data_IF_321854930139
#
_entry.id   IF_321854930139
#
_cell.length_a   1.000
_cell.length_b   1.000
_cell.length_c   1.000
_cell.angle_alpha   90.00
_cell.angle_beta   90.00
_cell.angle_gamma   90.00
#
_symmetry.space_group_name_H-M   'P 1'
#
loop_
_entity.id
_entity.type
_entity.pdbx_description
1 polymer ?
#
# COMPACT_ATOMS: atom_id res chain seq x y z
N UNK A 1 -18.29 18.64 -3.91
CA UNK A 1 -17.11 19.33 -4.92
C UNK A 1 -16.11 20.10 -4.57
N UNK A 2 -16.98 21.08 -3.58
CA UNK A 2 -16.87 22.74 -3.30
C UNK A 2 -15.70 22.62 -1.87
N UNK A 3 -15.95 20.99 -1.24
CA UNK A 3 -15.34 20.90 -0.05
C UNK A 3 -13.94 20.58 -0.12
N UNK A 4 -13.63 19.79 -1.33
CA UNK A 4 -12.25 19.38 -1.29
C UNK A 4 -11.11 20.16 -1.87
N UNK A 5 -11.64 21.38 -2.67
CA UNK A 5 -10.88 22.16 -3.04
C UNK A 5 -10.72 23.57 -2.22
N UNK A 6 -10.93 23.60 -0.66
CA UNK A 6 -11.44 24.52 0.24
C UNK A 6 -10.09 24.84 0.45
N UNK A 7 -9.29 26.20 0.61
CA UNK A 7 -7.80 26.61 1.58
C UNK A 7 -7.76 25.58 2.44
N UNK A 8 -8.17 25.33 3.32
CA UNK A 8 -8.39 24.62 4.89
C UNK A 8 -7.87 22.84 4.54
N UNK A 9 -8.79 22.80 3.31
CA UNK A 9 -8.65 21.02 3.24
C UNK A 9 -7.69 20.81 2.48
N UNK A 10 -7.26 21.52 1.61
CA UNK A 10 -5.63 21.55 0.73
C UNK A 10 -4.59 22.03 1.98
N UNK A 11 -4.80 22.94 3.00
CA UNK A 11 -3.82 22.80 3.85
C UNK A 11 -3.98 21.38 4.87
N UNK A 12 -4.67 21.05 5.31
CA UNK A 12 -4.78 19.53 5.77
C UNK A 12 -4.07 18.39 4.72
N UNK A 13 -4.62 18.82 3.75
CA UNK A 13 -3.06 17.08 2.71
C UNK A 13 -2.31 17.48 2.00
N UNK A 14 -1.55 18.76 2.36
CA UNK A 14 -0.17 18.83 2.22
C UNK A 14 0.50 18.71 3.48
N UNK A 15 0.11 19.44 4.26
CA UNK A 15 1.13 18.85 5.37
C UNK A 15 1.55 17.20 5.28
N UNK A 16 0.31 15.77 5.84
CA UNK A 16 0.94 14.43 5.87
C UNK A 16 1.22 14.01 4.87
N UNK A 17 0.17 14.12 3.67
CA UNK A 17 0.79 13.34 2.38
C UNK A 17 0.79 13.95 1.29
N UNK A 18 1.05 15.44 1.74
CA UNK A 18 2.36 15.94 1.09
C UNK A 18 3.84 15.49 0.84
N UNK A 19 4.08 15.46 2.36
CA UNK A 19 5.75 15.43 2.47
C UNK A 19 5.69 13.84 2.19
N UNK A 20 4.61 13.04 2.32
CA UNK A 20 5.16 11.35 2.19
C UNK A 20 4.74 11.38 0.55
N UNK A 21 4.43 11.64 -0.31
CA UNK A 21 3.90 11.84 -2.32
C UNK A 21 5.27 12.15 -2.21
N UNK A 22 5.75 13.33 -1.59
CA UNK A 22 7.09 13.40 -2.70
C UNK A 22 8.19 13.02 -2.30
N UNK A 23 8.58 12.86 -0.65
CA UNK A 23 9.20 10.95 -0.34
C UNK A 23 9.25 9.92 -1.05
N UNK A 24 7.91 9.76 -0.95
CA UNK A 24 7.96 8.18 -1.95
C UNK A 24 8.29 8.20 -3.28
N UNK A 25 8.11 9.36 -4.22
CA UNK A 25 8.29 9.94 -5.51
C UNK A 25 9.46 10.02 -5.61
N UNK A 26 10.40 10.98 -4.65
CA UNK A 26 12.47 10.97 -4.90
C UNK A 26 12.30 9.31 -4.80
N UNK A 27 11.70 8.78 -3.99
CA UNK A 27 12.50 7.00 -4.07
C UNK A 27 12.38 6.52 -4.98
N UNK A 28 10.90 6.63 -5.64
CA UNK A 28 11.28 5.76 -7.10
C UNK A 28 11.83 6.06 -8.35
N UNK A 29 11.75 7.81 -7.97
CA UNK A 29 12.85 8.22 -9.29
C UNK A 29 14.38 7.93 -9.01
N UNK A 30 14.68 8.08 -7.88
CA UNK A 30 16.08 7.14 -7.63
C UNK A 30 16.07 6.00 -8.25
N UNK A 31 15.40 5.08 -8.09
CA UNK A 31 15.50 3.64 -8.35
C UNK A 31 15.21 3.64 -9.78
N UNK A 32 14.28 4.59 -10.21
CA UNK A 32 14.28 4.16 -11.66
C UNK A 32 15.08 4.88 -12.84
N UNK A 33 15.53 6.16 -12.22
CA UNK A 33 15.98 7.11 -13.24
C UNK A 33 17.57 6.46 -14.00
N UNK A 34 18.07 5.52 -13.57
CA UNK A 34 19.02 4.95 -14.11
C UNK A 34 18.65 4.43 -15.62
N UNK A 35 17.50 4.08 -15.75
CA UNK A 35 16.80 2.78 -16.92
C UNK A 35 15.71 3.91 -17.41
N UNK A 36 14.86 4.65 -16.85
CA UNK A 36 13.43 4.96 -17.54
C UNK A 36 13.71 6.30 -16.80
N UNK A 37 12.81 7.38 -17.45
CA UNK A 37 12.16 8.83 -17.39
C UNK A 37 11.74 8.58 -15.80
N UNK A 38 11.79 9.85 -15.06
CA UNK A 38 11.53 10.08 -14.15
C UNK A 38 9.57 9.94 -13.71
N UNK A 39 9.24 10.74 -15.14
CA UNK A 39 7.77 10.45 -15.57
C UNK A 39 7.21 9.28 -15.32
N UNK A 40 7.53 8.42 -15.87
CA UNK A 40 7.46 6.95 -15.73
C UNK A 40 7.67 6.41 -14.18
N UNK A 41 8.35 6.87 -13.35
CA UNK A 41 8.93 6.46 -11.73
C UNK A 41 7.05 6.58 -11.01
N UNK A 42 6.98 8.03 -11.38
CA UNK A 42 5.73 9.05 -10.49
C UNK A 42 4.74 8.07 -11.54
N UNK A 43 4.47 8.24 -12.34
CA UNK A 43 3.42 7.60 -12.80
C UNK A 43 2.73 6.44 -12.29
N UNK A 44 4.23 4.91 -12.27
CA UNK A 44 4.27 3.97 -11.15
C UNK A 44 3.72 4.20 -10.14
N UNK A 45 4.21 5.13 -9.94
CA UNK A 45 3.90 5.34 -8.14
C UNK A 45 2.33 5.54 -7.81
N UNK A 46 1.26 6.39 -8.48
CA UNK A 46 0.25 6.69 -8.30
C UNK A 46 -0.66 5.42 -9.15
N UNK A 47 -0.05 5.19 -9.88
CA UNK A 47 -1.12 3.82 -10.41
C UNK A 47 -1.11 2.49 -9.36
N UNK A 48 0.32 2.06 -8.47
CA UNK A 48 -0.14 1.39 -7.65
C UNK A 48 -0.60 1.83 -6.11
N UNK A 49 -0.53 3.27 -6.06
CA UNK A 49 -1.69 3.83 -4.93
C UNK A 49 -3.13 3.53 -5.45
N UNK A 50 -3.42 3.76 -6.67
CA UNK A 50 -4.54 3.54 -7.26
C UNK A 50 -5.27 1.73 -7.20
N UNK A 51 -4.20 1.07 -7.73
CA UNK A 51 -4.28 -0.33 -7.53
C UNK A 51 -4.16 -0.82 -6.34
N UNK A 52 -3.64 -0.31 -5.51
CA UNK A 52 -3.94 -1.15 -3.82
C UNK A 52 -5.16 -0.98 -3.09
N UNK A 53 -5.24 0.32 -3.52
CA UNK A 53 -6.92 0.81 -2.73
C UNK A 53 -7.86 0.72 -3.22
N UNK A 54 -8.03 0.55 -4.60
CA UNK A 54 -9.42 -0.54 -5.34
C UNK A 54 -9.19 -1.99 -5.20
N UNK A 55 -7.88 -2.46 -5.49
CA UNK A 55 -7.98 -4.28 -4.96
C UNK A 55 -8.12 -4.19 -3.40
N UNK A 56 -8.13 -3.34 -2.96
CA UNK A 56 -8.15 -3.62 -1.27
C UNK A 56 -9.66 -3.77 -1.32
N UNK A 57 -10.47 -2.58 -1.84
CA UNK A 57 -11.74 -2.30 -1.26
C UNK A 57 -12.40 -3.56 -2.35
N UNK A 58 -11.86 -3.98 -3.60
CA UNK A 58 -12.45 -5.45 -3.76
C UNK A 58 -12.76 -6.32 -3.22
N UNK A 59 -11.42 -6.79 -2.00
CA UNK A 59 -11.81 -8.11 -1.63
C UNK A 59 -12.60 -7.92 -0.28
N UNK A 60 -13.06 -6.31 -0.08
CA UNK A 60 -14.24 -6.66 0.49
C UNK A 60 -15.42 -6.75 0.33
N UNK A 61 -15.56 -6.92 -0.90
CA UNK A 61 -17.19 -7.67 -2.05
C UNK A 61 -16.81 -8.80 -1.74
N UNK A 62 -15.62 -9.45 -1.93
CA UNK A 62 -15.62 -11.09 -1.71
C UNK A 62 -16.49 -11.99 -0.72
N UNK A 63 -17.07 -13.42 -1.27
CA UNK A 63 -18.24 -13.81 0.18
C UNK A 63 -17.21 -14.27 1.60
N UNK A 64 -17.77 -13.81 2.44
CA UNK A 64 -17.32 -14.15 3.76
C UNK A 64 -17.64 -15.35 4.60
N UNK A 65 -18.82 -15.78 4.05
CA UNK A 65 -19.42 -17.08 4.36
C UNK A 65 -19.69 -17.96 3.09
N UNK A 66 -19.59 -19.15 3.80
CA UNK A 66 -19.96 -20.39 2.49
C UNK A 66 -18.52 -21.16 2.10
N UNK A 67 -18.58 -22.20 0.81
CA UNK A 67 -17.69 -22.28 0.26
C UNK A 67 -16.74 -21.46 -0.18
N UNK A 68 -17.11 -20.06 -0.96
CA UNK A 68 -16.39 -19.44 -1.17
C UNK A 68 -15.94 -18.32 -0.59
N UNK A 69 -15.62 -18.11 0.76
CA UNK A 69 -15.07 -17.65 1.60
C UNK A 69 -13.38 -18.04 1.65
N UNK A 70 -13.26 -19.21 1.07
CA UNK A 70 -11.86 -19.24 1.18
C UNK A 70 -10.86 -18.81 0.10
N UNK A 71 -11.55 -17.78 -0.67
CA UNK A 71 -10.81 -17.24 -1.94
C UNK A 71 -10.53 -15.79 -0.96
N UNK A 72 -11.49 -15.40 -0.28
CA UNK A 72 -10.64 -14.11 0.33
C UNK A 72 -10.02 -14.39 1.84
N UNK A 73 -8.51 -14.42 1.36
CA UNK A 73 -7.53 -14.86 1.87
C UNK A 73 -7.59 -13.66 2.92
N UNK A 74 -7.69 -12.53 2.82
CA UNK A 74 -7.59 -10.77 3.44
C UNK A 74 -9.04 -10.98 4.77
N UNK A 75 -9.91 -10.92 4.45
CA UNK A 75 -10.88 -11.17 5.59
C UNK A 75 -10.14 -12.46 6.61
N UNK A 76 -10.10 -13.58 6.24
CA UNK A 76 -9.59 -14.95 7.13
C UNK A 76 -8.09 -14.65 7.58
N UNK A 77 -7.22 -14.07 6.92
CA UNK A 77 -5.80 -13.56 7.53
C UNK A 77 -5.50 -12.31 8.33
N UNK A 78 -6.57 -11.69 7.55
CA UNK A 78 -6.73 -10.05 8.29
C UNK A 78 -7.77 -9.38 8.97
N UNK A 79 -8.89 -10.11 8.76
CA UNK A 79 -10.27 -9.35 9.18
C UNK A 79 -10.62 -10.44 10.66
N UNK A 80 -10.45 -11.84 10.27
CA UNK A 80 -11.01 -12.38 11.27
C UNK A 80 -9.72 -13.41 11.63
N UNK A 81 -8.85 -13.11 12.31
CA UNK A 81 -7.54 -13.80 12.48
C UNK A 81 -7.71 -15.12 13.29
N UNK A 82 -7.33 -16.32 12.84
CA UNK A 82 -7.03 -17.39 13.49
C UNK A 82 -6.81 -17.72 14.81
N UNK A 83 -7.79 -17.63 15.61
CA UNK A 83 -7.95 -17.60 17.31
C UNK A 83 -7.02 -18.94 17.67
N UNK A 84 -6.25 -19.97 16.76
CA UNK A 84 -5.49 -20.62 16.54
C UNK A 84 -4.38 -20.74 16.47
N UNK A 85 -3.90 -20.00 15.44
CA UNK A 85 -2.40 -19.37 15.08
C UNK A 85 -1.81 -18.74 16.00
N UNK A 86 -0.54 -19.40 16.50
CA UNK A 86 0.86 -18.55 16.95
C UNK A 86 0.69 -16.98 16.06
N UNK A 87 0.68 -15.89 16.89
CA UNK A 87 1.07 -14.87 16.71
C UNK A 87 2.02 -14.65 15.80
N UNK A 88 3.05 -15.04 15.47
CA UNK A 88 4.40 -15.29 14.37
C UNK A 88 3.94 -15.71 12.94
N UNK A 89 2.87 -16.41 13.21
CA UNK A 89 2.59 -17.44 11.92
C UNK A 89 1.43 -16.52 11.39
N UNK A 90 0.26 -15.62 11.81
CA UNK A 90 -0.45 -14.40 11.60
C UNK A 90 -0.02 -13.72 10.71
N UNK A 91 0.82 -12.85 11.38
CA UNK A 91 1.66 -11.77 10.92
C UNK A 91 2.59 -12.11 9.41
N UNK A 92 3.05 -13.64 9.61
CA UNK A 92 3.58 -14.27 8.16
C UNK A 92 2.49 -14.45 7.09
N UNK A 93 1.25 -14.75 7.39
CA UNK A 93 0.35 -14.95 6.54
C UNK A 93 -0.08 -13.38 5.77
N UNK A 94 -0.26 -12.61 6.99
CA UNK A 94 -0.69 -11.21 6.37
C UNK A 94 0.50 -10.41 6.12
N UNK A 95 1.84 -10.70 6.21
CA UNK A 95 2.68 -10.02 5.09
C UNK A 95 2.48 -10.55 3.89
N UNK A 96 2.35 -12.41 3.50
CA UNK A 96 2.33 -12.66 2.38
C UNK A 96 1.00 -11.98 1.59
N UNK A 97 -0.18 -11.59 2.18
CA UNK A 97 -1.40 -11.32 1.57
C UNK A 97 -0.71 -10.04 1.32
N UNK A 98 -0.31 -9.02 2.17
CA UNK A 98 0.08 -7.90 1.31
C UNK A 98 1.00 -7.67 0.29
N UNK A 99 1.64 -8.08 0.22
CA UNK A 99 3.04 -8.49 -0.66
C UNK A 99 2.44 -9.11 -1.99
N UNK A 100 1.49 -10.04 -1.83
CA UNK A 100 0.39 -10.97 -3.28
C UNK A 100 -0.09 -9.02 -3.64
N UNK A 101 -1.21 -8.60 -3.09
CA UNK A 101 -1.59 -7.03 -3.60
C UNK A 101 -1.20 -6.32 -4.35
N UNK A 102 0.40 -6.04 -4.12
CA UNK A 102 1.21 -5.11 -5.12
C UNK A 102 1.61 -6.16 -6.35
N UNK A 103 2.15 -7.31 -5.74
CA UNK A 103 3.16 -8.41 -6.72
C UNK A 103 2.38 -8.49 -7.83
N UNK A 104 1.00 -8.50 -8.02
CA UNK A 104 0.30 -9.22 -8.95
C UNK A 104 0.50 -8.29 -10.01
N UNK A 105 0.76 -6.98 -10.01
CA UNK A 105 1.18 -6.10 -10.99
C UNK A 105 1.87 -7.04 -11.84
N UNK A 106 3.21 -7.25 -11.15
CA UNK A 106 4.82 -7.95 -11.68
C UNK A 106 4.41 -8.92 -12.36
N UNK A 107 3.55 -9.68 -11.30
CA UNK A 107 2.74 -11.37 -12.55
C UNK A 107 1.38 -10.79 -13.57
N UNK A 108 1.05 -10.41 -13.70
CA UNK A 108 0.33 -9.51 -14.59
C UNK A 108 0.98 -9.40 -15.95
N UNK A 109 2.27 -7.96 -15.66
CA UNK A 109 3.14 -7.58 -16.82
C UNK A 109 3.78 -9.11 -17.09
N UNK A 110 4.81 -9.84 -16.22
CA UNK A 110 5.19 -11.31 -16.80
C UNK A 110 4.47 -11.95 -17.65
N UNK A 111 3.23 -12.45 -17.54
CA UNK A 111 1.89 -13.27 -17.77
C UNK A 111 2.02 -12.18 -19.74
N UNK A 112 2.07 -10.76 -19.89
CA UNK A 112 1.09 -10.64 -21.02
C UNK A 112 2.47 -9.95 -21.63
N UNK A 113 3.17 -10.19 -20.95
CA UNK A 113 4.63 -9.12 -21.64
C UNK A 113 4.77 -7.85 -22.03
N UNK A 114 3.67 -7.49 -21.40
CA UNK A 114 3.35 -5.77 -21.61
C UNK A 114 4.26 -5.25 -20.13
N UNK A 115 5.08 -4.64 -20.22
CA UNK A 115 6.06 -3.90 -19.03
C UNK A 115 6.03 -2.38 -19.00
N UNK A 116 4.38 -1.65 -18.36
CA UNK A 116 4.60 -0.97 -18.40
C UNK A 116 4.79 0.37 -16.91
N UNK A 117 4.07 -0.48 -16.14
CA UNK A 117 5.31 -0.05 -14.36
C UNK A 117 6.36 -0.80 -14.16
N UNK A 118 7.45 0.34 -13.95
CA UNK A 118 8.72 -0.02 -13.83
C UNK A 118 8.81 -1.18 -12.46
N UNK A 119 9.64 -1.98 -12.53
CA UNK A 119 9.71 -3.53 -11.81
C UNK A 119 9.94 -2.53 -10.20
N UNK A 120 11.11 -1.84 -10.43
CA UNK A 120 11.73 -1.32 -9.06
C UNK A 120 10.35 -0.55 -8.76
N UNK A 121 9.65 0.05 -8.92
CA UNK A 121 8.29 1.02 -8.49
C UNK A 121 7.40 0.00 -7.69
N UNK A 122 7.33 -1.07 -8.57
CA UNK A 122 6.28 -2.56 -8.07
C UNK A 122 6.36 -2.39 -6.80
N UNK A 123 8.24 -3.57 -7.11
CA UNK A 123 8.58 -3.78 -5.80
C UNK A 123 8.78 -2.94 -4.28
N UNK A 124 9.03 -1.59 -4.52
CA UNK A 124 9.20 -0.34 -3.93
C UNK A 124 8.08 -0.34 -2.94
N UNK A 125 6.92 -0.32 -3.90
CA UNK A 125 5.59 0.08 -3.31
C UNK A 125 5.23 -1.33 -2.60
N UNK A 126 5.12 -2.46 -2.50
CA UNK A 126 4.73 -3.94 -2.00
C UNK A 126 5.66 -3.74 -0.52
N UNK A 127 7.35 -3.68 -0.54
CA UNK A 127 7.71 -3.43 0.58
C UNK A 127 7.27 -2.25 1.52
N UNK A 128 6.96 -1.10 0.90
CA UNK A 128 6.38 0.00 2.03
C UNK A 128 5.52 -0.09 2.30
N UNK A 129 4.06 -0.66 1.08
CA UNK A 129 2.71 -0.57 1.83
C UNK A 129 2.91 -2.02 2.96
N UNK A 130 3.52 -3.35 2.55
CA UNK A 130 3.99 -4.14 3.89
C UNK A 130 4.03 -4.20 4.90
N UNK A 131 5.21 -3.20 4.67
CA UNK A 131 5.60 -2.79 6.07
C UNK A 131 5.39 -1.72 6.86
N UNK A 132 4.39 -0.76 6.39
CA UNK A 132 3.00 0.10 6.96
C UNK A 132 2.12 -0.78 7.75
N UNK A 133 1.53 -1.51 6.91
CA UNK A 133 0.98 -3.05 7.43
C UNK A 133 1.17 -3.80 8.57
N UNK A 134 2.11 -4.35 8.69
CA UNK A 134 2.82 -5.00 9.94
C UNK A 134 2.89 -3.97 10.56
N UNK A 135 3.69 -3.36 10.62
CA UNK A 135 4.71 -2.29 11.70
C UNK A 135 3.52 -1.23 12.03
N UNK A 136 2.85 -0.52 11.13
CA UNK A 136 2.79 0.44 11.95
C UNK A 136 0.95 0.07 12.24
N UNK A 137 0.27 -1.25 11.59
CA UNK A 137 -0.78 -0.91 12.18
C UNK A 137 -1.02 -2.92 13.09
N UNK A 138 -0.43 -3.87 12.33
CA UNK A 138 -0.68 -4.67 13.26
C UNK A 138 0.11 -5.03 14.65
N UNK A 139 1.39 -4.30 14.49
CA UNK A 139 2.31 -4.49 16.18
C UNK A 139 1.93 -3.35 16.35
N UNK A 140 1.89 -2.26 16.09
CA UNK A 140 2.05 -0.63 16.51
C UNK A 140 0.45 -0.76 17.17
N UNK A 141 -0.24 -0.95 16.57
CA UNK A 141 -1.76 -1.08 16.35
C UNK A 141 -2.79 0.46 15.86
N UNK A 142 -2.00 1.30 15.12
CA UNK A 142 -2.85 2.06 14.01
C UNK A 142 -4.17 2.68 14.67
N UNK A 143 -4.81 4.00 15.00
CA UNK A 143 -6.00 3.99 15.27
C UNK A 143 -6.88 3.99 14.11
N UNK A 144 -6.28 4.50 12.59
CA UNK A 144 -6.88 4.66 11.34
C UNK A 144 -6.94 3.46 11.21
N UNK A 145 -6.28 2.48 11.35
CA UNK A 145 -6.18 0.66 10.68
C UNK A 145 -7.59 -0.12 11.62
N UNK A 146 -7.54 0.99 12.83
CA UNK A 146 -8.36 -0.26 13.82
C UNK A 146 -10.03 0.35 13.80
N UNK A 147 -9.82 1.73 13.40
CA UNK A 147 -11.24 2.25 12.60
C UNK A 147 -12.02 1.22 11.85
N UNK A 148 -10.79 0.58 10.47
CA UNK A 148 -11.20 0.20 9.24
C UNK A 148 -11.62 -1.27 9.68
N UNK A 149 -11.04 -2.28 10.75
CA UNK A 149 -11.30 -3.59 11.64
C UNK A 149 -12.81 -3.15 11.97
N UNK A 150 -13.36 -1.99 12.34
CA UNK A 150 -14.41 -2.09 13.00
C UNK A 150 -15.63 -1.58 12.24
N UNK A 151 -15.02 -0.91 11.21
CA UNK A 151 -15.60 -0.56 9.91
C UNK A 151 -14.82 -0.84 8.74
N UNK A 152 -15.77 -1.95 8.43
CA UNK A 152 -14.90 -2.86 7.00
C UNK A 152 -14.89 -1.84 5.79
N UNK A 153 -16.07 -0.64 5.79
CA UNK A 153 -16.44 -0.16 4.75
C UNK A 153 -15.98 1.14 4.30
N UNK A 154 -14.51 1.47 4.98
CA UNK A 154 -14.09 2.54 5.57
C UNK A 154 -11.95 2.49 5.63
N UNK A 155 -11.50 3.57 5.45
CA UNK A 155 -10.13 3.24 5.64
C UNK A 155 -9.70 2.17 4.80
N UNK A 156 -9.30 2.12 3.83
CA UNK A 156 -9.00 1.30 2.47
C UNK A 156 -7.25 1.16 3.00
N UNK A 157 -6.91 2.54 2.88
CA UNK A 157 -5.33 2.98 2.69
C UNK A 157 -5.36 2.73 1.32
N UNK A 158 -4.18 4.00 0.37
CA UNK A 158 -3.46 5.23 1.37
C UNK A 158 -4.64 5.48 2.04
N UNK A 159 -4.44 6.78 2.56
CA UNK A 159 -5.29 7.55 3.62
C UNK A 159 -5.65 8.95 2.66
N UNK A 160 -4.77 9.47 1.68
CA UNK A 160 -5.27 10.19 0.72
C UNK A 160 -6.31 10.17 -0.10
N UNK A 161 -6.23 8.54 -0.32
CA UNK A 161 -7.11 7.61 -1.39
C UNK A 161 -8.76 7.75 -0.56
N UNK A 162 -8.42 7.51 0.41
CA UNK A 162 -9.66 7.36 1.50
C UNK A 162 -10.36 8.94 1.87
N UNK A 163 -9.55 10.24 1.70
CA UNK A 163 -10.55 11.11 1.71
C UNK A 163 -10.71 11.50 0.34
N UNK A 164 -9.49 11.67 -0.50
CA UNK A 164 -10.37 11.49 -2.32
C UNK A 164 -11.51 11.13 -2.24
N UNK A 165 -11.63 9.53 -2.01
CA UNK A 165 -12.93 8.61 -2.10
C UNK A 165 -13.65 9.15 -1.17
N UNK A 166 -13.66 9.89 -0.07
CA UNK A 166 -14.59 10.03 0.67
C UNK A 166 -14.68 9.00 1.67
N UNK A 167 -14.11 8.05 1.48
CA UNK A 167 -14.17 6.52 2.20
C UNK A 167 -13.28 6.31 3.80
N UNK A 168 -12.93 8.01 4.08
CA UNK A 168 -12.34 8.16 5.54
C UNK A 168 -12.81 8.11 6.60
N UNK A 169 -13.06 7.48 7.49
CA UNK A 169 -13.74 7.31 9.39
C UNK A 169 -13.14 8.29 9.94
N UNK A 170 -13.55 8.27 10.70
CA UNK A 170 -12.84 9.34 11.84
C UNK A 170 -11.35 9.74 11.69
N UNK A 171 -11.14 10.71 10.70
CA UNK A 171 -9.99 11.12 10.09
C UNK A 171 -9.08 12.00 11.51
N UNK A 172 -8.18 10.75 11.70
CA UNK A 172 -7.13 10.24 12.30
C UNK A 172 -6.08 9.99 11.14
N UNK A 173 -4.92 11.13 11.29
CA UNK A 173 -3.67 10.68 10.01
C UNK A 173 -3.05 10.10 10.25
N UNK A 174 -2.46 9.31 9.52
CA UNK A 174 -1.00 8.93 9.39
C UNK A 174 -0.15 9.72 9.86
N UNK A 175 0.72 9.51 11.11
CA UNK A 175 1.92 10.84 11.26
C UNK A 175 3.12 10.20 10.05
N UNK A 176 3.73 11.42 9.46
CA UNK A 176 4.96 10.89 8.48
C UNK A 176 6.26 10.18 9.10
N UNK A 177 6.41 10.56 10.79
CA UNK A 177 7.04 10.19 11.81
C UNK A 177 7.21 8.62 11.49
N UNK A 178 5.64 7.88 11.39
CA UNK A 178 5.24 6.52 11.25
C UNK A 178 5.72 6.02 9.72
N UNK A 179 5.92 7.10 8.99
CA UNK A 179 6.08 6.16 7.59
C UNK A 179 6.94 6.57 7.06
N UNK A 180 8.10 7.25 7.32
CA UNK A 180 9.30 7.39 7.19
C UNK A 180 10.49 6.31 7.12
N UNK A 181 10.41 5.74 8.13
CA UNK A 181 11.78 4.55 8.33
C UNK A 181 10.95 3.59 7.31
N UNK A 182 9.98 2.90 7.18
CA UNK A 182 9.29 2.26 6.16
C UNK A 182 9.46 2.57 4.69
N UNK A 183 9.74 3.76 4.60
CA UNK A 183 10.17 4.66 2.82
C UNK A 183 11.42 4.06 3.14
N UNK A 184 12.31 3.97 3.59
CA UNK A 184 13.74 3.72 3.70
C UNK A 184 14.32 2.80 4.03
N UNK A 185 13.38 1.60 4.63
CA UNK A 185 13.87 0.13 4.64
C UNK A 185 12.90 -0.04 3.33
N UNK A 186 12.29 0.16 2.57
CA UNK A 186 11.75 -0.24 1.15
C UNK A 186 12.08 0.33 0.56
N UNK A 187 13.17 1.23 0.06
CA UNK A 187 14.00 2.05 -0.94
C UNK A 187 15.46 0.94 -0.31
N UNK A 188 15.85 0.94 0.11
CA UNK A 188 16.95 0.60 0.38
C UNK A 188 17.13 -1.32 0.41
N UNK A 189 16.18 -2.01 0.51
CA UNK A 189 15.44 -3.30 0.03
C UNK A 189 15.74 -3.33 -1.09
N UNK A 190 14.99 -2.50 -1.80
CA UNK A 190 15.06 -2.53 -3.75
C UNK A 190 16.19 -2.30 -4.09
N UNK A 191 17.23 -1.18 -3.49
CA UNK A 191 18.25 -0.61 -3.80
C UNK A 191 18.77 -1.84 -4.43
N UNK A 192 19.28 -2.52 -2.71
CA UNK A 192 19.90 -3.58 -2.76
C UNK A 192 19.83 -4.69 -3.91
N UNK A 193 18.65 -4.91 -3.69
CA UNK A 193 18.03 -6.07 -4.73
C UNK A 193 18.20 -6.03 -5.91
N UNK A 194 18.14 -4.69 -6.66
CA UNK A 194 18.82 -4.54 -7.81
C UNK A 194 19.99 -4.42 -8.36
N UNK A 195 20.82 -4.09 -6.91
CA UNK A 195 22.29 -4.39 -7.40
C UNK A 195 22.45 -6.03 -7.81
N UNK A 196 22.11 -7.09 -6.80
CA UNK A 196 22.64 -8.05 -6.87
C UNK A 196 21.09 -8.69 -7.75
N UNK A 197 20.31 -8.65 -8.37
CA UNK A 197 19.75 -9.15 -9.31
C UNK A 197 19.80 -8.71 -10.72
N UNK A 198 20.07 -7.66 -10.87
CA UNK A 198 20.18 -6.60 -12.29
C UNK A 198 19.31 -6.52 -13.16
N UNK A 199 18.05 -6.24 -12.31
CA UNK A 199 16.64 -6.09 -13.00
C UNK A 199 16.73 -4.61 -14.36
N UNK A 200 16.48 -4.59 -15.43
CA UNK A 200 15.74 -3.00 -16.01
C UNK A 200 14.55 -3.04 -15.90
N UNK A 201 14.52 -1.84 -15.59
CA UNK A 201 12.93 -0.69 -15.20
C UNK A 201 12.52 -0.83 -17.10
#
# INVERSE_FOLDING_TARGET
>A
MDRILSKENLQEWTEPYGMTIIAASACVILLVAPDRSMLSAVFGLAFMYFWVYFFHRALHFLPTEGPLKYINTHWIFHHQPLKILDRRVELLLETVNDLVMSLIVLWLQGMTGIWIIPTSVILFYAFWYTSVHIVNYSIIGSPVHRNHHKNVGTNFGPDVLDHLFGTNHEPEKEDIIYLAPNLVIAFGIVFLLKQCIKWKD
#
